data_IF_903984768901
#
_entry.id   IF_903984768901
#
_cell.length_a   1.000
_cell.length_b   1.000
_cell.length_c   1.000
_cell.angle_alpha   90.00
_cell.angle_beta   90.00
_cell.angle_gamma   90.00
#
_symmetry.space_group_name_H-M   'P 1'
#
loop_
_entity.id
_entity.type
_entity.pdbx_description
1 polymer ?
#
# COMPACT_ATOMS: atom_id res chain seq x y z
N UNK A 1 13.46 15.12 -0.74
CA UNK A 1 12.17 15.13 -1.84
C UNK A 1 11.00 14.12 -1.11
N UNK A 2 9.77 14.79 -1.23
CA UNK A 2 8.47 14.39 -0.68
C UNK A 2 8.07 13.44 -2.05
N UNK A 3 7.98 12.74 -1.49
CA UNK A 3 6.65 11.09 -2.65
C UNK A 3 6.04 10.45 -2.12
N UNK A 4 4.59 11.25 -2.68
CA UNK A 4 3.58 10.47 -2.59
C UNK A 4 3.46 9.17 -2.17
N UNK A 5 2.63 7.97 -1.54
CA UNK A 5 2.56 6.39 -1.54
C UNK A 5 1.37 6.35 -2.73
N UNK A 6 1.78 5.25 -3.22
CA UNK A 6 3.16 4.25 -3.34
C UNK A 6 4.23 5.00 -3.78
N UNK A 7 5.53 4.65 -3.46
CA UNK A 7 6.87 5.48 -3.83
C UNK A 7 6.92 5.10 -4.74
N UNK A 8 7.09 3.63 -5.57
CA UNK A 8 7.55 3.10 -7.03
C UNK A 8 6.31 2.19 -7.10
N UNK A 9 6.25 1.54 -8.86
CA UNK A 9 5.51 0.75 -9.01
C UNK A 9 6.07 -0.17 -8.92
N UNK A 10 7.21 -0.64 -9.57
CA UNK A 10 7.68 -1.84 -9.55
C UNK A 10 9.26 -2.02 -8.45
N UNK A 11 9.27 -2.77 -8.15
CA UNK A 11 10.17 -3.14 -6.73
C UNK A 11 11.80 -3.08 -7.33
N UNK A 12 11.85 -3.39 -8.27
CA UNK A 12 13.33 -2.80 -9.05
C UNK A 12 13.51 -1.68 -9.39
N UNK A 13 12.44 -0.88 -8.92
CA UNK A 13 13.16 0.72 -9.03
C UNK A 13 13.54 1.11 -7.44
N UNK A 14 13.12 0.42 -6.80
CA UNK A 14 13.38 0.56 -5.12
C UNK A 14 15.27 0.84 -5.24
N UNK A 15 15.69 -0.07 -5.90
CA UNK A 15 17.10 0.04 -5.85
C UNK A 15 17.94 1.54 -6.29
N UNK A 16 17.07 1.52 -7.14
CA UNK A 16 17.41 3.05 -8.14
C UNK A 16 17.35 4.15 -7.46
N UNK A 17 15.94 3.99 -6.87
CA UNK A 17 15.57 5.32 -5.86
C UNK A 17 16.48 5.13 -4.50
N UNK A 18 16.41 4.66 -4.27
CA UNK A 18 17.34 4.35 -3.03
C UNK A 18 19.72 5.20 -3.63
N UNK A 19 19.58 4.25 -4.20
CA UNK A 19 20.73 4.84 -4.80
C UNK A 19 20.87 6.11 -5.21
N UNK A 20 19.93 6.79 -6.06
CA UNK A 20 19.86 8.11 -5.97
C UNK A 20 19.85 8.94 -4.96
N UNK A 21 18.89 8.61 -4.03
CA UNK A 21 18.54 9.38 -2.92
C UNK A 21 20.23 9.53 -1.77
N UNK A 22 20.89 8.29 -1.80
CA UNK A 22 22.22 8.23 -1.18
C UNK A 22 23.15 8.81 -1.72
N UNK A 23 23.57 8.79 -2.75
CA UNK A 23 24.70 9.43 -4.28
C UNK A 23 24.77 10.59 -3.81
N UNK A 24 23.17 11.31 -3.50
CA UNK A 24 22.98 12.75 -3.68
C UNK A 24 22.87 13.19 -2.68
N UNK A 25 22.91 12.65 -1.48
CA UNK A 25 22.55 13.06 0.08
C UNK A 25 21.48 13.93 0.00
N UNK A 26 20.16 13.03 -0.02
CA UNK A 26 19.24 13.90 0.03
C UNK A 26 18.18 13.05 0.71
N UNK A 27 17.60 13.67 1.41
CA UNK A 27 16.11 13.55 2.77
C UNK A 27 15.25 13.10 1.77
N UNK A 28 14.46 12.15 1.76
CA UNK A 28 13.56 11.66 0.90
C UNK A 28 12.18 11.49 2.00
N UNK A 29 11.11 11.77 1.87
CA UNK A 29 9.94 10.99 2.68
C UNK A 29 8.97 10.98 1.75
N UNK A 30 8.16 9.54 2.58
CA UNK A 30 6.86 8.92 1.64
C UNK A 30 5.76 9.29 2.02
N UNK A 31 4.64 9.20 1.49
CA UNK A 31 3.66 9.70 1.76
C UNK A 31 2.83 8.74 2.67
N UNK A 32 2.90 8.51 3.40
CA UNK A 32 2.83 7.26 4.79
C UNK A 32 2.33 8.07 5.70
N UNK A 33 1.37 8.85 5.45
CA UNK A 33 1.35 10.04 6.76
C UNK A 33 0.41 9.80 8.23
N UNK A 34 -0.23 8.31 8.17
CA UNK A 34 -0.33 7.67 9.29
C UNK A 34 0.84 7.10 10.52
N UNK A 35 1.96 7.12 9.62
CA UNK A 35 3.09 7.48 10.67
C UNK A 35 3.54 8.31 11.27
N UNK A 36 3.01 9.87 11.00
CA UNK A 36 3.02 10.90 11.44
C UNK A 36 1.89 10.95 12.50
N UNK A 37 0.85 10.40 12.72
CA UNK A 37 -0.33 10.09 13.89
C UNK A 37 0.08 9.60 14.52
N UNK A 38 -0.07 10.66 16.07
CA UNK A 38 -0.67 10.55 17.18
C UNK A 38 -0.91 9.25 17.56
N UNK A 39 -2.39 8.82 17.41
CA UNK A 39 -3.09 7.81 17.54
C UNK A 39 -2.54 6.51 17.16
N UNK A 40 -2.05 6.33 15.78
CA UNK A 40 -1.74 5.50 14.83
C UNK A 40 -0.31 5.33 15.77
N UNK A 41 0.66 6.01 15.79
CA UNK A 41 2.03 5.62 16.89
C UNK A 41 1.59 5.02 18.65
N UNK A 42 0.44 5.55 19.07
CA UNK A 42 -0.04 5.08 20.51
C UNK A 42 -0.79 3.49 20.27
N UNK A 43 -1.25 3.11 19.30
CA UNK A 43 -1.56 2.12 19.06
C UNK A 43 -0.76 1.46 18.49
N UNK A 44 0.16 1.22 17.71
CA UNK A 44 1.16 0.39 17.24
C UNK A 44 2.09 0.44 18.54
N UNK A 45 2.78 1.31 19.59
CA UNK A 45 2.78 1.29 20.52
C UNK A 45 2.59 -0.19 21.59
N UNK A 46 0.88 0.62 22.13
CA UNK A 46 -0.23 -0.55 22.37
C UNK A 46 0.11 -1.77 22.15
N UNK A 47 0.20 -2.48 20.97
CA UNK A 47 0.46 -3.76 20.21
C UNK A 47 1.53 -4.62 20.54
N UNK A 48 2.87 -3.55 20.41
CA UNK A 48 3.97 -4.16 20.77
C UNK A 48 4.53 -4.21 22.25
N UNK A 49 4.08 -2.99 23.16
CA UNK A 49 4.12 -3.07 24.93
C UNK A 49 3.71 -5.13 25.16
N UNK A 50 2.74 -5.16 24.61
CA UNK A 50 2.62 -6.91 25.05
C UNK A 50 1.43 -6.90 25.90
N UNK A 51 0.92 -5.61 26.01
CA UNK A 51 -0.67 -5.67 26.78
C UNK A 51 -2.09 -6.50 26.32
N UNK A 52 -1.92 -6.40 24.92
CA UNK A 52 -3.12 -7.01 24.19
C UNK A 52 -2.70 -8.97 24.14
N UNK A 53 -1.59 -9.29 25.41
CA UNK A 53 -0.74 -10.78 24.67
C UNK A 53 0.14 -11.04 23.51
N UNK A 54 0.05 -12.04 23.12
CA UNK A 54 0.53 -12.71 22.12
C UNK A 54 -0.49 -12.05 20.63
N UNK A 55 0.54 -10.86 19.82
CA UNK A 55 -0.66 -10.75 18.90
C UNK A 55 0.43 -11.49 17.52
N UNK A 56 -0.02 -12.51 16.80
CA UNK A 56 0.17 -13.21 15.63
C UNK A 56 -0.71 -12.95 14.25
N UNK A 57 -1.63 -11.80 14.21
CA UNK A 57 -2.53 -12.13 12.76
C UNK A 57 -2.68 -10.61 13.42
N UNK A 58 -2.75 -10.23 11.93
CA UNK A 58 -3.18 -8.62 11.73
C UNK A 58 -3.74 -8.91 10.46
N UNK A 59 -5.58 -8.05 10.62
CA UNK A 59 -6.29 -7.58 9.08
C UNK A 59 -6.14 -6.42 8.90
N UNK A 60 -6.03 -5.83 7.49
CA UNK A 60 -6.22 -4.93 6.84
C UNK A 60 -7.64 -4.40 6.27
N UNK A 61 -8.01 -3.80 6.06
CA UNK A 61 -9.41 -3.68 4.99
C UNK A 61 -9.72 -2.64 4.61
N UNK A 62 -10.00 -2.94 3.17
CA UNK A 62 -10.99 -1.46 2.24
C UNK A 62 -12.28 -1.70 1.80
N UNK A 63 -13.11 -1.12 2.00
CA UNK A 63 -14.61 -1.46 1.72
C UNK A 63 -15.17 0.01 1.18
N UNK A 64 -15.04 0.04 0.26
CA UNK A 64 -15.89 1.28 -0.57
C UNK A 64 -16.32 1.22 -1.74
N UNK A 65 -17.69 1.57 -2.06
CA UNK A 65 -18.26 1.62 -3.61
C UNK A 65 -17.61 2.55 -4.42
N UNK A 66 -17.03 2.00 -5.60
CA UNK A 66 -16.24 2.95 -6.71
C UNK A 66 -17.14 2.75 -7.40
N UNK A 67 -17.19 3.76 -8.46
CA UNK A 67 -18.21 3.76 -9.93
C UNK A 67 -17.46 2.93 -10.70
N UNK A 68 -18.06 2.39 -11.46
CA UNK A 68 -17.79 1.72 -12.70
C UNK A 68 -17.04 2.39 -13.72
N UNK A 69 -16.17 1.99 -14.26
CA UNK A 69 -15.43 2.79 -15.36
C UNK A 69 -15.82 2.43 -16.67
N UNK A 70 -16.80 3.60 -17.60
CA UNK A 70 -16.89 3.44 -18.75
C UNK A 70 -16.14 3.23 -19.44
N UNK A 71 -16.38 2.66 -20.62
CA UNK A 71 -15.86 2.81 -21.73
C UNK A 71 -15.64 3.98 -22.44
N UNK A 72 -14.24 4.35 -22.93
CA UNK A 72 -14.40 5.18 -23.43
C UNK A 72 -13.12 5.03 -25.26
N UNK A 73 -13.55 5.90 -26.06
CA UNK A 73 -13.27 6.13 -27.44
C UNK A 73 -11.79 6.78 -27.35
N UNK A 74 -10.45 5.89 -28.16
CA UNK A 74 -9.69 6.79 -28.78
C UNK A 74 -9.77 8.72 -29.01
N UNK A 75 -9.09 9.43 -28.28
CA UNK A 75 -9.36 10.82 -28.40
C UNK A 75 -7.85 11.28 -28.59
N UNK A 76 -8.01 12.67 -29.31
CA UNK A 76 -6.78 13.23 -28.81
C UNK A 76 -6.63 13.32 -27.66
N UNK A 77 -5.00 13.52 -27.12
CA UNK A 77 -5.01 14.14 -25.58
C UNK A 77 -5.31 15.49 -25.44
N UNK A 78 -5.47 16.05 -23.85
CA UNK A 78 -5.36 16.98 -23.27
C UNK A 78 -4.85 18.27 -24.23
N UNK A 79 -5.52 19.55 -24.12
CA UNK A 79 -3.81 20.18 -24.38
C UNK A 79 -2.88 20.60 -23.46
N UNK A 80 -2.22 20.57 -23.70
CA UNK A 80 -0.63 20.60 -22.82
C UNK A 80 -0.42 19.07 -22.29
N UNK A 81 -0.82 18.26 -22.59
CA UNK A 81 0.06 16.62 -22.15
C UNK A 81 0.12 16.79 -23.63
N UNK A 82 1.89 16.09 -22.93
CA UNK A 82 2.81 15.12 -23.91
C UNK A 82 2.40 13.79 -23.49
N UNK A 83 1.57 13.02 -24.14
CA UNK A 83 1.39 11.80 -23.99
C UNK A 83 2.43 10.37 -23.56
N UNK A 84 3.15 10.86 -24.49
CA UNK A 84 4.31 9.72 -25.12
C UNK A 84 4.99 10.01 -23.40
N UNK A 85 5.31 11.32 -23.18
CA UNK A 85 5.97 11.69 -21.51
C UNK A 85 4.99 10.79 -20.63
N UNK A 86 4.08 10.85 -20.68
CA UNK A 86 3.01 10.53 -19.91
C UNK A 86 3.02 9.02 -19.37
N UNK A 87 2.78 8.60 -20.91
CA UNK A 87 2.92 7.06 -20.84
C UNK A 87 4.16 6.00 -20.19
N UNK A 88 5.29 6.48 -20.65
CA UNK A 88 6.70 6.70 -19.76
C UNK A 88 6.83 4.84 -20.70
N UNK A 89 7.46 4.26 -19.35
CA UNK A 89 8.09 2.93 -19.93
C UNK A 89 6.21 2.12 -20.41
N UNK A 90 5.13 2.13 -20.52
CA UNK A 90 4.20 1.51 -20.77
C UNK A 90 3.71 1.48 -22.57
N UNK A 91 3.56 0.15 -23.12
CA UNK A 91 2.87 0.25 -24.15
C UNK A 91 2.46 0.86 -24.76
N UNK A 92 2.93 1.57 -26.09
CA UNK A 92 2.15 2.20 -26.73
C UNK A 92 0.99 1.80 -26.89
N UNK A 93 0.12 3.58 -26.88
CA UNK A 93 -1.07 2.97 -27.50
C UNK A 93 -1.78 4.35 -27.70
N UNK A 94 -3.00 4.86 -28.40
CA UNK A 94 -4.26 5.63 -28.40
C UNK A 94 -4.28 6.39 -26.75
N UNK A 95 -4.01 7.38 -27.11
CA UNK A 95 -5.03 8.17 -25.50
C UNK A 95 -6.47 7.76 -25.56
N UNK A 96 -6.83 7.36 -24.24
CA UNK A 96 -7.80 7.04 -23.53
C UNK A 96 -8.29 7.83 -22.53
N UNK A 97 -9.11 8.59 -22.39
CA UNK A 97 -9.80 9.26 -21.12
C UNK A 97 -10.03 8.78 -19.84
N UNK A 98 -10.21 7.14 -20.02
CA UNK A 98 -10.73 6.44 -18.96
C UNK A 98 -9.54 5.42 -18.70
N UNK A 99 -8.22 6.00 -18.82
CA UNK A 99 -6.55 5.55 -18.24
C UNK A 99 -6.32 6.59 -17.75
N UNK A 100 -6.53 7.81 -18.18
CA UNK A 100 -5.58 9.24 -17.86
C UNK A 100 -5.77 9.29 -15.94
N UNK A 101 -5.68 10.74 -15.74
CA UNK A 101 -5.96 10.46 -14.45
C UNK A 101 -6.42 10.35 -13.53
N UNK A 102 -6.24 10.14 -11.94
CA UNK A 102 -7.18 9.28 -11.57
C UNK A 102 -7.39 8.23 -11.67
N UNK A 103 -7.53 7.62 -12.92
CA UNK A 103 -8.52 5.85 -13.27
C UNK A 103 -6.97 5.50 -13.83
N UNK A 104 -5.67 5.76 -13.94
CA UNK A 104 -4.32 5.35 -14.50
C UNK A 104 -4.28 3.84 -13.07
N UNK A 105 -4.78 4.33 -12.18
CA UNK A 105 -4.22 3.06 -10.86
C UNK A 105 -5.03 1.69 -11.23
N UNK A 106 -6.23 1.82 -12.23
CA UNK A 106 -7.29 0.58 -11.75
C UNK A 106 -6.38 -0.55 -13.55
N UNK A 107 -5.50 0.35 -13.89
CA UNK A 107 -4.78 -0.29 -15.02
C UNK A 107 -3.26 -0.91 -14.51
N UNK A 108 -2.92 -2.43 -14.89
CA UNK A 108 -2.08 -2.68 -14.67
C UNK A 108 -0.27 -2.49 -15.31
N UNK A 109 -0.87 -1.55 -16.18
CA UNK A 109 0.42 -0.80 -16.48
C UNK A 109 1.01 0.91 -15.99
N UNK A 110 0.35 1.03 -14.93
CA UNK A 110 -0.04 2.03 -14.13
C UNK A 110 0.32 2.00 -12.42
N UNK A 111 -0.89 1.32 -12.24
CA UNK A 111 -1.18 1.02 -11.17
C UNK A 111 -1.53 -0.40 -10.56
N UNK A 112 -1.84 -0.43 -9.39
CA UNK A 112 -2.36 -1.32 -8.99
C UNK A 112 -3.93 -1.82 -8.40
N UNK A 113 -4.49 -0.80 -8.43
CA UNK A 113 -6.12 -0.21 -8.02
C UNK A 113 -5.72 -0.42 -6.74
N UNK A 114 -6.52 -0.98 -5.63
CA UNK A 114 -6.73 -0.63 -4.04
C UNK A 114 -5.11 -0.81 -3.35
N UNK A 115 -4.80 -2.14 -3.68
CA UNK A 115 -3.48 -2.35 -3.37
C UNK A 115 -2.71 -1.30 -3.41
N UNK A 116 -2.24 -0.55 -4.34
CA UNK A 116 -1.35 0.85 -4.78
C UNK A 116 -2.23 1.73 -3.80
N UNK A 117 -3.43 2.09 -3.91
CA UNK A 117 -4.10 3.00 -2.94
C UNK A 117 -3.73 2.67 -1.76
N UNK A 118 -5.33 2.35 -1.00
CA UNK A 118 -5.63 2.30 0.66
C UNK A 118 -4.82 1.24 1.00
N UNK A 119 -3.76 0.12 0.17
CA UNK A 119 -3.28 -1.26 0.60
C UNK A 119 -1.78 -0.98 0.96
N UNK A 120 -1.35 0.35 0.63
CA UNK A 120 -0.07 0.64 0.57
C UNK A 120 -0.20 1.27 2.00
N UNK A 121 -0.90 1.86 2.46
CA UNK A 121 -1.09 3.26 3.82
C UNK A 121 -1.49 1.68 5.10
N UNK A 122 -2.69 0.68 4.42
CA UNK A 122 -3.13 -0.24 6.02
C UNK A 122 -2.06 -1.26 5.87
N UNK A 123 -1.27 -1.39 5.15
CA UNK A 123 -0.57 -2.85 4.95
C UNK A 123 0.53 -2.43 5.40
N UNK A 124 0.89 -0.90 5.56
CA UNK A 124 2.40 0.21 6.13
C UNK A 124 2.01 -0.38 7.67
N UNK A 125 0.84 -0.07 8.00
CA UNK A 125 -0.04 -0.32 9.25
C UNK A 125 -0.11 -1.64 10.43
N UNK A 126 0.00 -2.76 9.97
CA UNK A 126 -0.29 -3.66 9.40
C UNK A 126 0.84 -4.30 9.97
N UNK A 127 2.07 -3.99 9.12
CA UNK A 127 3.65 -5.10 9.10
C UNK A 127 4.24 -4.02 9.84
N UNK A 128 3.64 -2.88 10.52
CA UNK A 128 4.92 -2.08 11.68
C UNK A 128 4.04 -2.48 12.69
N UNK A 129 2.84 -2.86 13.22
CA UNK A 129 2.13 -3.40 14.60
C UNK A 129 2.88 -4.81 14.47
N UNK A 130 2.99 -5.30 13.67
CA UNK A 130 3.68 -6.92 13.56
C UNK A 130 4.91 -6.88 13.48
N UNK A 131 5.64 -5.81 13.06
CA UNK A 131 7.21 -5.66 13.23
C UNK A 131 7.75 -6.56 11.94
N UNK A 132 7.04 -6.71 10.67
CA UNK A 132 7.53 -7.39 9.70
C UNK A 132 7.88 -6.42 8.47
N UNK A 133 8.62 -6.92 8.21
CA UNK A 133 9.69 -5.79 7.15
C UNK A 133 9.10 -6.74 5.80
N UNK A 134 9.49 -7.81 5.34
CA UNK A 134 9.15 -8.61 4.04
C UNK A 134 8.57 -9.82 4.73
N UNK A 135 7.03 -10.17 3.81
CA UNK A 135 6.90 -11.13 4.27
C UNK A 135 7.27 -12.72 3.37
N UNK A 136 7.09 -14.16 3.84
CA UNK A 136 8.37 -15.01 3.32
C UNK A 136 7.66 -15.74 1.84
N UNK A 137 6.02 -15.59 2.28
CA UNK A 137 5.18 -16.19 1.19
C UNK A 137 3.88 -15.25 1.03
N UNK A 138 3.42 -14.98 -0.04
CA UNK A 138 1.95 -14.17 -0.72
C UNK A 138 1.03 -15.17 -1.29
N UNK A 139 0.18 -15.24 -0.92
CA UNK A 139 -1.44 -15.68 -1.75
C UNK A 139 -2.23 -15.15 -1.93
N UNK A 140 -2.75 -14.25 -3.34
CA UNK A 140 -3.89 -14.11 -3.20
C UNK A 140 -5.20 -14.44 -4.21
N UNK A 141 -6.43 -14.66 -3.73
CA UNK A 141 -7.07 -15.04 -3.98
C UNK A 141 -8.62 -13.94 -4.15
N UNK A 142 -9.45 -15.31 -5.23
CA UNK A 142 -10.68 -13.70 -5.99
C UNK A 142 -9.99 -13.08 -6.83
N UNK A 143 -10.75 -12.02 -7.04
CA UNK A 143 -10.01 -10.74 -8.64
C UNK A 143 -11.20 -9.84 -8.56
N UNK A 144 -11.92 -10.16 -9.84
CA UNK A 144 -12.61 -9.90 -10.72
C UNK A 144 -14.28 -10.04 -10.36
N UNK A 145 -15.13 -10.00 -10.48
CA UNK A 145 -16.38 -10.87 -10.08
C UNK A 145 -17.74 -10.07 -9.93
N UNK A 146 -17.88 -8.83 -9.79
CA UNK A 146 -18.99 -8.28 -9.25
C UNK A 146 -19.07 -7.02 -10.21
N UNK A 147 -17.84 -5.98 -10.79
CA UNK A 147 -17.89 -4.73 -11.22
C UNK A 147 -17.90 -5.42 -12.74
N UNK A 148 -18.88 -5.27 -13.77
CA UNK A 148 -18.09 -5.07 -15.42
C UNK A 148 -18.12 -4.17 -16.16
N UNK A 149 -16.77 -3.23 -15.75
CA UNK A 149 -16.46 -1.92 -16.11
C UNK A 149 -14.97 -2.36 -17.18
N UNK A 150 -14.70 -1.35 -17.21
CA UNK A 150 -13.09 -1.32 -18.18
C UNK A 150 -11.47 -1.51 -17.16
N UNK A 151 -11.88 -1.72 -15.50
CA UNK A 151 -10.39 -1.79 -14.76
C UNK A 151 -9.93 -3.13 -14.86
N UNK A 152 -8.77 -3.11 -14.86
CA UNK A 152 -8.15 -4.37 -14.88
C UNK A 152 -7.66 -5.12 -13.52
N UNK A 153 -7.88 -3.92 -12.54
CA UNK A 153 -7.28 -4.48 -11.24
C UNK A 153 -8.67 -5.16 -10.44
N UNK A 154 -8.60 -5.89 -9.23
CA UNK A 154 -9.51 -6.79 -8.11
C UNK A 154 -10.33 -5.74 -7.90
N UNK A 155 -11.80 -6.18 -8.20
CA UNK A 155 -12.82 -5.22 -6.94
C UNK A 155 -13.18 -6.13 -5.76
N UNK A 156 -12.54 -7.68 -5.46
CA UNK A 156 -12.61 -8.06 -4.80
C UNK A 156 -11.12 -8.99 -4.42
N UNK A 157 -10.38 -8.65 -3.41
CA UNK A 157 -9.25 -9.44 -3.23
C UNK A 157 -9.33 -9.60 -1.62
N UNK A 158 -8.85 -11.38 -1.86
CA UNK A 158 -8.28 -11.49 0.04
C UNK A 158 -6.70 -12.15 -0.49
N UNK A 159 -5.83 -11.48 0.22
CA UNK A 159 -4.31 -11.89 0.44
C UNK A 159 -3.81 -12.30 1.74
N UNK A 160 -3.09 -13.08 1.97
CA UNK A 160 -2.65 -13.85 2.98
C UNK A 160 -0.95 -13.29 2.77
N UNK A 161 -0.60 -12.67 4.21
CA UNK A 161 1.10 -12.62 3.94
C UNK A 161 1.55 -13.04 5.04
N UNK A 162 2.54 -14.28 4.81
CA UNK A 162 3.44 -14.96 5.86
C UNK A 162 4.79 -14.15 6.14
N UNK A 163 4.58 -13.79 7.41
CA UNK A 163 6.07 -13.08 8.30
C UNK A 163 6.19 -14.16 9.00
N UNK A 164 5.90 -15.67 9.34
CA UNK A 164 6.81 -16.32 9.68
C UNK A 164 6.03 -16.93 11.00
N UNK A 165 6.14 -16.47 11.92
CA UNK A 165 5.43 -16.52 13.07
C UNK A 165 3.93 -15.73 13.32
N UNK A 166 3.60 -14.95 12.51
CA UNK A 166 2.95 -13.73 12.30
C UNK A 166 2.20 -13.79 11.02
N UNK A 167 1.30 -13.25 10.44
CA UNK A 167 0.40 -13.46 9.38
C UNK A 167 -0.34 -11.99 9.47
N UNK A 168 -0.76 -11.47 7.96
CA UNK A 168 -1.16 -10.37 8.00
C UNK A 168 -2.33 -10.49 6.62
N UNK A 169 -3.52 -10.48 6.90
CA UNK A 169 -4.59 -10.21 5.56
C UNK A 169 -5.04 -8.96 5.22
N UNK A 170 -4.65 -8.76 4.15
CA UNK A 170 -5.77 -8.03 3.33
C UNK A 170 -7.10 -8.62 2.98
N UNK A 171 -8.26 -7.74 2.61
CA UNK A 171 -9.39 -7.74 2.17
C UNK A 171 -9.52 -6.23 1.58
N UNK A 172 -10.14 -6.20 -0.06
CA UNK A 172 -10.60 -5.30 -0.23
C UNK A 172 -12.24 -5.67 -1.30
N UNK A 173 -13.16 -4.94 -0.83
CA UNK A 173 -14.49 -4.69 -1.90
C UNK A 173 -14.78 -3.37 -2.53
N UNK A 174 -14.80 -2.95 -3.78
CA UNK A 174 -14.92 -1.72 -4.35
C UNK A 174 -16.44 -1.79 -4.79
N UNK A 175 -17.44 -3.25 -4.29
CA UNK A 175 -18.77 -3.37 -5.13
C UNK A 175 -19.89 -2.77 -3.44
N UNK A 176 -19.09 -2.54 -2.47
CA UNK A 176 -20.14 -2.87 -0.99
C UNK A 176 -19.45 -1.39 -0.10
N UNK A 177 -20.42 -0.93 0.56
CA UNK A 177 -20.39 -0.21 1.73
C UNK A 177 -20.03 -0.90 3.00
N UNK A 178 -20.48 -1.99 3.00
CA UNK A 178 -20.55 -2.63 4.60
C UNK A 178 -19.23 -3.34 5.04
N UNK A 179 -18.83 -2.19 5.40
CA UNK A 179 -16.95 -3.14 5.91
C UNK A 179 -17.12 -3.40 7.56
N UNK A 180 -16.28 -4.35 7.72
CA UNK A 180 -16.24 -4.83 8.93
C UNK A 180 -16.01 -3.79 10.17
N UNK A 181 -16.36 -3.94 11.81
CA UNK A 181 -16.24 -3.08 12.24
C UNK A 181 -17.21 -1.50 12.04
N UNK A 182 -17.80 -1.43 11.12
CA UNK A 182 -18.36 -0.50 10.42
C UNK A 182 -17.13 0.74 9.49
N UNK A 183 -16.40 -0.14 9.93
CA UNK A 183 -14.96 0.91 9.30
C UNK A 183 -15.03 0.53 7.75
N UNK A 184 -14.71 1.83 6.66
CA UNK A 184 -14.32 1.04 5.48
C UNK A 184 -13.21 1.14 5.36
N UNK A 185 -11.74 1.52 6.24
CA UNK A 185 -10.73 1.29 5.65
C UNK A 185 -9.65 1.48 7.03
N UNK A 186 -9.66 0.25 7.96
CA UNK A 186 -9.30 -0.33 8.80
C UNK A 186 -8.26 -1.28 8.69
N UNK A 187 -7.03 -1.40 10.12
CA UNK A 187 -6.58 -2.70 10.54
C UNK A 187 -6.66 -3.14 11.82
N UNK A 188 -7.28 -4.31 12.06
CA UNK A 188 -7.51 -5.01 13.59
C UNK A 188 -5.83 -5.60 13.76
N UNK A 189 -5.77 -5.75 14.91
CA UNK A 189 -5.01 -6.66 15.34
C UNK A 189 -5.23 -7.80 16.81
N UNK A 190 -5.15 -8.72 16.54
CA UNK A 190 -5.55 -9.72 16.99
C UNK A 190 -4.60 -10.42 18.25
N UNK A 191 -5.07 -10.15 19.44
CA UNK A 191 -4.00 -9.97 20.61
C UNK A 191 -4.91 -11.39 21.52
N UNK A 192 -4.46 -12.37 22.25
CA UNK A 192 -4.85 -13.07 23.35
C UNK A 192 -5.79 -12.55 24.45
N UNK A 193 -5.29 -11.65 24.57
CA UNK A 193 -5.96 -10.64 25.78
C UNK A 193 -6.88 -9.20 25.04
N UNK A 194 -7.26 -9.25 23.55
CA UNK A 194 -8.02 -8.26 23.24
C UNK A 194 -7.62 -7.95 21.18
N UNK A 195 -8.74 -7.44 21.17
CA UNK A 195 -8.11 -6.90 19.56
C UNK A 195 -8.16 -5.72 19.48
N UNK A 196 -6.87 -4.93 18.90
CA UNK A 196 -6.92 -3.43 18.69
C UNK A 196 -7.71 -2.87 17.32
N UNK A 197 -8.21 -2.15 17.28
CA UNK A 197 -9.10 -1.66 15.80
C UNK A 197 -8.54 -0.08 15.54
N UNK A 198 -7.64 0.21 14.42
CA UNK A 198 -7.38 1.90 14.15
C UNK A 198 -7.14 1.79 13.00
N UNK A 199 -7.84 3.23 12.70
CA UNK A 199 -8.25 3.78 11.48
C UNK A 199 -7.88 5.32 12.04
N UNK A 200 -7.97 6.17 11.03
CA UNK A 200 -8.43 7.67 10.71
C UNK A 200 -8.91 8.30 11.67
N UNK A 201 -10.05 7.55 12.09
CA UNK A 201 -10.77 8.17 13.46
C UNK A 201 -10.13 7.61 14.55
N UNK A 202 -9.13 6.95 14.69
CA UNK A 202 -8.57 7.04 16.21
C UNK A 202 -8.37 5.27 16.16
N UNK A 203 -8.88 4.73 17.84
CA UNK A 203 -8.41 3.56 17.53
C UNK A 203 -9.46 2.89 19.20
N UNK A 204 -9.67 1.62 19.05
CA UNK A 204 -10.19 0.98 20.27
C UNK A 204 -9.70 -0.41 20.49
N UNK A 205 -9.61 -0.92 21.68
CA UNK A 205 -9.20 -2.22 22.09
C UNK A 205 -10.76 -3.06 22.85
N UNK A 206 -11.07 -3.60 22.01
CA UNK A 206 -12.24 -4.90 22.22
C UNK A 206 -11.76 -6.15 22.61
N UNK A 207 -12.60 -6.59 23.64
CA UNK A 207 -12.38 -8.04 24.23
C UNK A 207 -11.37 -7.67 25.52
N UNK A 208 -11.01 -6.80 25.71
CA UNK A 208 -10.08 -6.79 27.22
C UNK A 208 -11.02 -6.15 28.75
N UNK A 209 -10.19 -6.21 29.10
CA UNK A 209 -10.60 -6.22 30.73
C UNK A 209 -10.66 -4.62 31.00
N UNK A 210 -10.01 -3.72 30.49
CA UNK A 210 -9.75 -2.11 30.20
C UNK A 210 -9.91 -1.66 29.19
N UNK A 211 -11.15 -0.47 29.13
CA UNK A 211 -12.08 0.18 27.90
C UNK A 211 -10.61 0.65 27.29
N UNK A 212 -9.53 0.24 26.62
CA UNK A 212 -8.90 1.55 26.21
C UNK A 212 -9.30 1.81 24.86
N UNK A 213 -9.20 3.16 24.26
CA UNK A 213 -9.39 3.90 23.36
C UNK A 213 -8.28 5.00 23.24
N UNK A 214 -8.35 5.89 21.63
CA UNK A 214 -7.97 6.66 21.37
C UNK A 214 -8.31 7.69 20.69
N UNK A 215 -8.99 8.89 19.97
CA UNK A 215 -9.36 9.37 19.09
C UNK A 215 -8.55 9.67 18.07
N UNK A 216 -9.05 10.27 17.07
CA UNK A 216 -8.11 10.39 16.15
C UNK A 216 -7.28 11.78 16.50
N UNK A 217 -6.26 12.00 15.92
CA UNK A 217 -4.96 12.95 15.48
C UNK A 217 -5.02 13.21 14.19
N UNK A 218 -4.19 14.58 14.24
CA UNK A 218 -4.31 14.87 12.87
C UNK A 218 -2.84 14.61 12.37
N UNK A 219 -3.05 14.12 10.84
CA UNK A 219 -2.32 13.18 10.42
C UNK A 219 -1.32 14.25 9.49
N UNK A 220 -1.69 15.45 8.42
CA UNK A 220 -1.06 15.67 7.35
C UNK A 220 0.37 17.03 7.75
N UNK A 221 -0.43 17.41 8.87
CA UNK A 221 0.64 18.69 9.53
C UNK A 221 1.80 18.21 10.44
N UNK A 222 1.49 17.24 11.19
CA UNK A 222 2.55 16.68 12.17
C UNK A 222 3.51 16.23 11.10
N UNK A 223 3.45 14.78 9.80
CA UNK A 223 3.69 14.59 8.55
C UNK A 223 4.80 15.78 7.42
N UNK A 224 4.28 16.65 7.62
CA UNK A 224 4.76 17.84 6.47
C UNK A 224 6.38 18.56 7.47
N UNK A 225 5.43 18.87 8.89
CA UNK A 225 6.07 19.19 9.86
C UNK A 225 7.56 17.91 10.10
N UNK A 226 7.48 16.69 10.46
CA UNK A 226 8.81 16.18 10.74
C UNK A 226 9.69 15.87 8.97
N UNK A 227 8.25 16.05 8.12
CA UNK A 227 9.67 16.18 6.80
C UNK A 227 10.72 17.32 6.88
N UNK A 228 9.82 18.54 7.18
CA UNK A 228 10.39 19.71 7.01
C UNK A 228 11.86 19.55 7.94
N UNK A 229 11.51 19.17 8.99
CA UNK A 229 11.99 19.30 10.24
C UNK A 229 13.63 18.23 10.03
N UNK A 230 13.19 16.79 8.76
CA UNK A 230 14.01 15.96 8.86
C UNK A 230 15.26 16.19 7.86
N UNK A 231 14.45 17.34 6.88
CA UNK A 231 15.49 17.89 5.57
C UNK A 231 16.55 19.10 6.72
N UNK A 232 16.09 20.12 7.66
CA UNK A 232 16.81 20.80 8.39
C UNK A 232 17.68 20.10 8.93
N UNK A 233 17.37 19.70 9.83
CA UNK A 233 18.23 18.26 10.93
C UNK A 233 19.14 17.34 10.01
N UNK A 234 19.07 16.97 8.92
CA UNK A 234 19.73 15.72 8.52
C UNK A 234 19.52 14.56 9.15
N UNK A 235 18.21 14.46 9.60
CA UNK A 235 18.04 13.08 9.95
C UNK A 235 16.81 12.47 9.00
N UNK A 236 16.86 11.13 9.93
CA UNK A 236 15.38 10.22 8.66
C UNK A 236 14.05 11.13 9.50
N UNK A 237 13.49 10.82 8.30
CA UNK A 237 11.52 11.34 8.37
C UNK A 237 10.86 10.36 9.47
N UNK A 238 9.81 10.39 9.72
CA UNK A 238 9.11 9.09 10.33
C UNK A 238 8.81 7.99 9.42
N UNK A 239 8.45 8.50 8.50
CA UNK A 239 8.08 8.05 7.05
C UNK A 239 9.77 8.41 6.17
N UNK A 240 10.33 7.46 6.09
CA UNK A 240 11.43 7.54 4.95
C UNK A 240 11.09 6.96 3.92
N UNK A 241 11.97 6.80 2.83
CA UNK A 241 11.70 5.88 1.24
C UNK A 241 11.90 4.34 1.38
N UNK A 242 12.55 3.94 2.31
CA UNK A 242 12.74 2.30 2.53
C UNK A 242 11.47 2.20 3.33
N UNK A 243 11.31 2.66 4.04
CA UNK A 243 9.84 2.40 4.72
C UNK A 243 8.71 2.31 3.59
N UNK A 244 8.35 3.39 2.62
CA UNK A 244 7.92 3.69 1.51
C UNK A 244 7.63 2.55 0.24
N UNK A 245 9.38 2.07 0.10
CA UNK A 245 9.58 1.05 -0.95
C UNK A 245 8.83 -0.29 0.45
N UNK A 246 8.72 -0.64 1.04
CA UNK A 246 8.46 -1.85 1.76
C UNK A 246 7.28 -1.54 2.26
N UNK A 247 6.65 -0.63 2.21
CA UNK A 247 5.06 -0.69 2.22
C UNK A 247 4.27 -0.79 0.77
N UNK A 248 5.02 0.31 -0.55
CA UNK A 248 4.68 -0.16 -1.89
C UNK A 248 4.53 -1.81 -2.23
N UNK A 249 5.74 -2.48 -1.59
CA UNK A 249 6.76 -3.73 -2.21
C UNK A 249 5.16 -4.84 -1.94
N UNK A 250 4.95 -4.92 -0.44
CA UNK A 250 3.67 -5.29 -0.13
C UNK A 250 2.12 -5.57 -1.01
N UNK A 251 2.17 -4.54 -1.81
CA UNK A 251 1.16 -4.31 -2.39
C UNK A 251 1.57 -5.07 -3.87
N UNK A 252 2.83 -4.69 -4.32
CA UNK A 252 3.11 -5.35 -5.16
C UNK A 252 3.18 -7.05 -5.28
N UNK A 253 3.61 -7.35 -4.02
CA UNK A 253 3.44 -8.87 -4.11
C UNK A 253 2.33 -9.61 -4.36
N UNK A 254 1.25 -8.60 -3.58
CA UNK A 254 -0.32 -9.38 -3.48
C UNK A 254 -0.58 -9.44 -4.86
N UNK A 255 -0.72 -8.01 -5.77
CA UNK A 255 -0.93 -7.98 -6.73
C UNK A 255 -0.18 -9.02 -8.06
N UNK A 256 1.25 -9.40 -8.20
CA UNK A 256 1.69 -10.53 -8.43
C UNK A 256 1.08 -11.59 -8.20
N UNK A 257 0.73 -11.89 -7.01
CA UNK A 257 0.38 -13.49 -6.71
C UNK A 257 -0.78 -13.42 -7.20
N UNK A 258 -1.64 -12.62 -7.29
CA UNK A 258 -3.10 -12.64 -7.83
C UNK A 258 -2.87 -12.41 -9.80
N UNK A 259 -2.20 -11.55 -10.15
CA UNK A 259 -1.80 -12.07 -11.53
C UNK A 259 -1.34 -13.20 -12.03
N UNK A 260 -0.74 -14.15 -11.00
CA UNK A 260 -0.27 -15.84 -11.76
C UNK A 260 -1.14 -16.65 -10.73
N UNK A 261 -1.99 -16.10 -10.19
CA UNK A 261 -2.83 -17.39 -9.78
C UNK A 261 -2.27 -18.45 -8.87
N UNK A 262 -1.06 -17.92 -8.01
CA UNK A 262 -0.67 -18.78 -7.06
C UNK A 262 0.03 -18.50 -5.76
N UNK A 263 0.42 -19.10 -4.98
CA UNK A 263 1.42 -18.59 -3.51
C UNK A 263 2.46 -18.13 -4.13
N UNK A 264 3.35 -17.20 -3.91
CA UNK A 264 4.85 -16.70 -4.66
C UNK A 264 5.54 -16.66 -2.96
N UNK A 265 7.10 -17.18 -3.29
CA UNK A 265 7.73 -16.76 -2.44
C UNK A 265 8.89 -15.89 -2.07
N UNK A 266 9.21 -15.16 -1.70
CA UNK A 266 9.61 -14.24 -1.39
C UNK A 266 11.37 -14.37 -0.52
N UNK A 267 12.53 -13.58 -1.24
CA UNK A 267 13.37 -13.83 -0.63
C UNK A 267 13.85 -12.06 0.78
N UNK A 268 14.77 -12.28 1.36
CA UNK A 268 15.12 -11.79 2.36
C UNK A 268 14.91 -10.22 2.57
N UNK A 269 15.30 -9.72 1.21
CA UNK A 269 15.57 -8.11 0.51
C UNK A 269 13.92 -7.71 -0.04
N UNK A 270 13.00 -8.84 0.10
CA UNK A 270 11.65 -8.14 -0.72
C UNK A 270 11.38 -9.03 -2.46
N UNK A 271 12.64 -9.31 -3.02
CA UNK A 271 12.84 -9.90 -4.32
C UNK A 271 11.30 -11.07 -4.28
N UNK A 272 10.23 -11.29 -5.36
CA UNK A 272 9.99 -12.95 -5.34
C UNK A 272 11.31 -13.35 -5.59
N UNK A 273 11.16 -15.30 -5.59
CA UNK A 273 11.89 -15.82 -5.78
C UNK A 273 11.47 -17.02 -7.28
N UNK A 274 10.03 -16.78 -7.94
CA UNK A 274 9.43 -17.13 -8.89
C UNK A 274 10.12 -16.37 -10.02
N UNK A 275 11.04 -16.73 -11.27
CA UNK A 275 11.36 -16.34 -12.69
C UNK A 275 9.90 -15.59 -13.03
N UNK A 276 8.59 -15.79 -13.13
CA UNK A 276 7.68 -15.27 -13.59
C UNK A 276 7.54 -13.90 -12.20
N UNK A 277 7.14 -14.55 -11.43
CA UNK A 277 6.63 -13.17 -10.42
C UNK A 277 7.84 -12.25 -10.62
N UNK A 278 9.26 -12.50 -10.53
CA UNK A 278 10.34 -11.49 -11.20
C UNK A 278 10.11 -11.02 -12.87
N UNK A 279 9.61 -11.49 -13.02
CA UNK A 279 9.39 -10.40 -14.95
C UNK A 279 8.27 -9.46 -14.20
N UNK A 280 7.41 -10.25 -13.21
CA UNK A 280 6.50 -8.66 -13.10
C UNK A 280 6.76 -7.89 -11.84
N UNK A 281 7.95 -8.29 -11.17
CA UNK A 281 8.87 -7.47 -10.18
C UNK A 281 9.34 -6.37 -10.87
N UNK A 282 9.60 -6.38 -11.89
CA UNK A 282 11.03 -5.69 -12.68
C UNK A 282 9.82 -4.72 -13.65
N UNK A 283 10.84 -3.20 -13.85
CA UNK A 283 10.08 -2.47 -14.63
C UNK A 283 10.68 -2.83 -16.27
N UNK A 284 9.55 -2.05 -17.12
CA UNK A 284 9.98 -2.87 -18.33
C UNK A 284 11.30 -0.76 -18.97
N UNK A 285 12.51 -1.45 -19.59
CA UNK A 285 12.78 -0.06 -20.08
C UNK A 285 12.54 0.89 -20.24
N UNK A 286 12.61 2.16 -19.82
CA UNK A 286 12.40 3.02 -20.12
C UNK A 286 12.62 3.40 -21.71
N UNK A 287 11.90 3.91 -23.08
CA UNK A 287 11.75 4.30 -24.37
C UNK A 287 13.07 5.62 -24.17
N UNK A 288 13.93 4.57 -25.15
CA UNK A 288 15.32 6.36 -24.95
C UNK A 288 14.75 7.00 -25.92
N UNK A 289 14.56 8.63 -24.57
CA UNK A 289 14.31 9.90 -24.68
C UNK A 289 15.93 10.96 -25.64
#
# INVERSE_FOLDING_TARGET
>A
VYVETPVCHFGDEAARMIESARSNHRIVASGLTQRSGQHFQSAIRLVQSGQLGQVTLAKAWFVQRRQPLAPALPVEPPAGVDFEVWLGPAPQRPFLSNRFHFHWRWFWDHGQGELGAWGSQLLDVARWGLDCAWPQRVAATNGRRVIADEAQTPDSLNVQFDCGDKTVLWEHRTWSNHAPEGRTAAVAFFGERGTLVVDRGGWKVYDSKESLTSDSSELALPHLADFIAAVKERRTPAADLETGIVSAGWGQLAAISHRLGHEIRIGNEGQPQDPDAIELWCARPAPQI
#
